data_IF_415277441358
#
_entry.id   IF_415277441358
#
_cell.length_a   1.000
_cell.length_b   1.000
_cell.length_c   1.000
_cell.angle_alpha   90.00
_cell.angle_beta   90.00
_cell.angle_gamma   90.00
#
_symmetry.space_group_name_H-M   'P 1'
#
loop_
_entity.id
_entity.type
_entity.pdbx_description
1 polymer ?
#
# COMPACT_ATOMS: atom_id res chain seq x y z
N UNK A 1 -28.79 -17.76 52.45
CA UNK A 1 -28.19 -18.63 53.52
C UNK A 1 -27.00 -19.24 52.86
N UNK A 2 -26.16 -18.95 53.26
CA UNK A 2 -24.67 -19.29 53.17
C UNK A 2 -23.15 -18.84 52.13
N UNK A 3 -22.98 -18.34 52.51
CA UNK A 3 -21.17 -17.58 52.17
C UNK A 3 -20.63 -18.47 52.26
N UNK A 4 -19.93 -18.56 51.23
CA UNK A 4 -18.38 -19.24 51.53
C UNK A 4 -17.01 -18.50 50.38
N UNK A 5 -16.30 -17.79 51.46
CA UNK A 5 -14.92 -17.30 50.59
C UNK A 5 -13.83 -18.26 50.40
N UNK A 6 -13.28 -18.16 49.41
CA UNK A 6 -12.10 -18.70 49.38
C UNK A 6 -10.63 -18.49 49.23
N UNK A 7 -10.07 -17.69 49.94
CA UNK A 7 -8.95 -16.85 49.77
C UNK A 7 -7.67 -17.85 49.29
N UNK A 8 -7.03 -17.98 48.05
CA UNK A 8 -5.91 -18.95 47.78
C UNK A 8 -3.96 -17.83 47.52
N UNK A 9 -3.67 -18.17 48.43
CA UNK A 9 -2.79 -17.22 48.41
C UNK A 9 -1.19 -17.58 47.53
N UNK A 10 -0.86 -16.48 46.96
CA UNK A 10 0.34 -16.21 46.29
C UNK A 10 1.69 -17.17 46.47
N UNK A 11 2.27 -17.61 46.00
CA UNK A 11 3.87 -18.19 46.21
C UNK A 11 4.37 -17.45 46.37
N UNK A 12 5.95 -17.57 46.83
CA UNK A 12 7.06 -16.65 47.07
C UNK A 12 8.14 -16.59 46.12
N UNK A 13 9.09 -15.38 45.90
CA UNK A 13 10.08 -14.52 44.90
C UNK A 13 11.21 -15.69 45.72
N UNK A 14 11.92 -16.26 44.53
CA UNK A 14 13.28 -16.71 45.03
C UNK A 14 14.23 -15.39 45.46
N UNK A 15 15.37 -15.22 45.84
CA UNK A 15 16.50 -14.97 46.61
C UNK A 15 17.57 -14.75 45.52
N UNK A 16 18.20 -13.42 45.14
CA UNK A 16 19.61 -13.32 44.97
C UNK A 16 20.80 -14.19 45.72
N UNK A 17 21.62 -14.11 44.79
CA UNK A 17 23.16 -14.15 45.75
C UNK A 17 23.95 -13.39 45.16
N UNK A 18 24.54 -12.62 46.22
CA UNK A 18 25.87 -11.82 46.46
C UNK A 18 27.16 -11.97 46.42
N UNK A 19 28.02 -11.76 45.49
CA UNK A 19 29.16 -12.52 45.46
C UNK A 19 30.47 -11.45 44.64
N UNK A 20 31.20 -10.66 45.05
CA UNK A 20 31.84 -9.73 45.32
C UNK A 20 33.60 -10.49 44.45
N UNK A 21 34.20 -9.41 43.94
CA UNK A 21 35.99 -9.25 43.91
C UNK A 21 35.95 -9.14 42.70
N UNK A 22 36.92 -7.65 42.34
CA UNK A 22 38.10 -7.66 42.34
C UNK A 22 38.78 -7.15 41.46
N UNK A 23 39.16 -5.76 41.22
CA UNK A 23 39.88 -4.90 39.98
C UNK A 23 41.04 -5.65 39.78
N UNK A 24 42.66 -4.99 38.77
CA UNK A 24 42.57 -3.85 38.81
C UNK A 24 42.65 -2.93 37.43
N UNK A 25 42.70 -2.11 36.94
CA UNK A 25 43.29 -0.37 36.45
C UNK A 25 44.57 -1.36 35.36
N UNK A 26 44.26 -0.92 34.27
CA UNK A 26 45.60 0.16 33.79
C UNK A 26 45.31 0.28 32.44
N UNK A 27 45.50 1.98 32.08
CA UNK A 27 45.47 2.93 31.17
C UNK A 27 47.12 2.81 30.65
N UNK A 28 47.39 3.37 29.95
CA UNK A 28 47.09 4.37 28.70
C UNK A 28 47.88 4.06 27.62
N UNK A 29 47.53 5.08 26.48
CA UNK A 29 47.81 5.78 25.40
C UNK A 29 48.92 4.65 24.25
N UNK A 30 48.44 4.38 22.79
CA UNK A 30 49.57 4.75 22.04
C UNK A 30 48.76 4.89 20.64
N UNK A 31 48.62 6.49 20.23
CA UNK A 31 48.86 6.05 18.46
C UNK A 31 48.32 6.04 17.35
N UNK A 32 47.21 6.28 16.81
CA UNK A 32 46.89 6.17 15.56
C UNK A 32 48.40 5.85 14.28
N UNK A 33 47.81 5.40 13.46
CA UNK A 33 47.61 5.88 11.94
C UNK A 33 46.20 5.18 11.16
N UNK A 34 45.25 6.23 10.88
CA UNK A 34 44.71 6.17 9.20
C UNK A 34 44.55 5.18 8.53
N UNK A 35 43.80 4.38 8.38
CA UNK A 35 43.59 3.81 7.01
C UNK A 35 42.12 3.95 6.29
N UNK A 36 41.96 4.61 5.25
CA UNK A 36 40.39 4.39 4.81
C UNK A 36 40.25 3.46 4.29
N UNK A 37 38.61 3.20 4.90
CA UNK A 37 37.85 1.94 4.22
C UNK A 37 36.75 2.57 3.35
N UNK A 38 36.99 2.80 2.09
CA UNK A 38 35.68 3.19 1.44
C UNK A 38 34.07 2.43 1.53
N UNK A 39 33.11 3.43 2.10
CA UNK A 39 31.75 3.33 2.34
C UNK A 39 31.34 3.12 0.67
N UNK A 40 31.27 1.54 0.29
CA UNK A 40 30.86 1.30 -0.86
C UNK A 40 29.61 2.02 -0.97
N UNK A 41 29.10 2.69 -1.89
CA UNK A 41 27.58 3.29 -2.30
C UNK A 41 27.18 2.01 -3.01
N UNK A 42 25.97 1.66 -1.79
CA UNK A 42 24.84 0.72 -3.01
C UNK A 42 24.10 1.23 -4.26
N UNK A 43 24.55 0.85 -5.16
CA UNK A 43 23.86 1.56 -6.05
C UNK A 43 22.69 1.24 -6.05
N UNK A 44 22.07 2.16 -6.06
CA UNK A 44 20.19 2.38 -6.75
C UNK A 44 20.28 1.70 -7.97
N UNK A 45 19.12 0.70 -7.62
CA UNK A 45 18.51 -0.32 -9.23
C UNK A 45 17.70 0.91 -10.31
N UNK A 46 17.20 1.01 -11.56
CA UNK A 46 17.53 1.47 -12.57
C UNK A 46 15.90 2.10 -11.90
N UNK A 47 15.97 3.01 -12.37
CA UNK A 47 14.12 3.67 -11.86
C UNK A 47 14.44 4.75 -10.65
N UNK A 48 14.93 4.62 -9.91
CA UNK A 48 15.23 5.35 -8.45
C UNK A 48 15.88 6.48 -8.41
N UNK A 49 16.02 8.00 -8.91
CA UNK A 49 16.68 8.83 -9.20
C UNK A 49 16.66 9.13 -8.11
N UNK A 50 18.47 9.32 -7.64
CA UNK A 50 18.74 9.68 -6.51
C UNK A 50 18.55 10.85 -5.83
N UNK A 51 17.66 10.93 -4.69
CA UNK A 51 16.87 12.07 -3.74
C UNK A 51 18.24 13.01 -3.11
N UNK A 52 18.86 13.32 -3.62
CA UNK A 52 20.46 14.41 -3.93
C UNK A 52 20.14 14.89 -4.61
N UNK A 53 19.49 16.28 -4.18
CA UNK A 53 19.77 17.09 -5.79
C UNK A 53 18.65 18.59 -5.70
N UNK A 54 19.25 19.53 -5.83
CA UNK A 54 18.57 20.56 -6.27
C UNK A 54 16.84 20.33 -7.24
N UNK A 55 16.38 20.76 -7.13
CA UNK A 55 15.27 20.81 -8.42
C UNK A 55 15.91 21.38 -9.34
N UNK A 56 15.97 20.92 -10.55
CA UNK A 56 16.13 20.65 -11.82
C UNK A 56 14.98 21.19 -12.35
N UNK A 57 15.09 22.14 -12.56
CA UNK A 57 14.03 23.30 -13.48
C UNK A 57 14.51 24.00 -14.99
N UNK A 58 15.21 22.86 -15.51
CA UNK A 58 15.64 22.92 -16.79
C UNK A 58 14.86 22.14 -17.97
N UNK A 59 15.25 22.37 -19.00
CA UNK A 59 14.52 21.10 -20.07
C UNK A 59 13.01 21.06 -20.01
N UNK A 60 12.01 20.47 -20.69
CA UNK A 60 10.67 19.93 -20.97
C UNK A 60 10.44 19.59 -19.18
N UNK A 61 10.91 18.79 -19.13
CA UNK A 61 10.65 17.88 -17.30
C UNK A 61 10.58 19.07 -16.49
N UNK A 62 11.51 19.95 -16.49
CA UNK A 62 11.54 21.36 -15.54
C UNK A 62 10.39 21.74 -16.00
N UNK A 63 10.16 22.51 -17.20
CA UNK A 63 9.17 23.33 -17.24
C UNK A 63 7.51 22.94 -16.56
N UNK A 64 7.43 21.52 -16.82
CA UNK A 64 6.20 20.76 -16.15
C UNK A 64 6.67 20.99 -14.28
N UNK A 65 7.79 20.64 -13.90
CA UNK A 65 7.76 20.91 -12.47
C UNK A 65 7.74 22.53 -11.85
N UNK A 66 7.95 23.41 -12.66
CA UNK A 66 8.07 24.90 -12.58
C UNK A 66 6.21 25.49 -12.36
N UNK A 67 5.65 24.69 -13.40
CA UNK A 67 3.77 24.87 -13.04
C UNK A 67 3.27 24.07 -12.07
N UNK A 68 3.82 22.91 -11.66
CA UNK A 68 3.12 22.17 -10.88
C UNK A 68 3.97 23.16 -9.20
N UNK A 69 4.92 23.42 -8.79
CA UNK A 69 5.12 24.37 -8.15
C UNK A 69 3.89 25.60 -8.08
N UNK A 70 4.50 26.82 -9.33
CA UNK A 70 3.07 27.55 -9.22
C UNK A 70 1.66 27.00 -9.10
N UNK A 71 0.77 25.86 -9.49
CA UNK A 71 -0.77 25.47 -8.86
C UNK A 71 -0.19 25.32 -7.12
N UNK A 72 1.27 24.77 -6.67
CA UNK A 72 1.33 24.51 -5.02
C UNK A 72 1.38 26.20 -4.80
N UNK A 73 1.68 27.09 -4.86
CA UNK A 73 2.10 28.36 -4.55
C UNK A 73 0.48 29.05 -4.35
N UNK A 74 -0.15 28.87 -5.37
CA UNK A 74 -1.78 29.05 -5.33
C UNK A 74 -2.60 29.09 -4.18
N UNK A 75 -1.92 28.16 -3.60
CA UNK A 75 -3.21 27.10 -2.58
C UNK A 75 -2.29 27.05 -0.94
N UNK A 76 -0.64 27.34 -1.20
CA UNK A 76 -0.05 27.39 0.01
C UNK A 76 1.45 28.48 -0.58
N UNK A 77 1.18 29.54 -0.36
CA UNK A 77 2.50 30.75 -0.88
C UNK A 77 3.59 30.75 -0.35
N UNK A 78 3.58 30.17 1.52
CA UNK A 78 4.39 29.74 2.05
C UNK A 78 5.17 28.21 1.62
N UNK A 79 4.59 27.31 0.55
CA UNK A 79 5.48 26.33 0.80
C UNK A 79 6.95 26.61 -0.10
N UNK A 80 8.27 26.24 0.10
CA UNK A 80 8.97 26.34 0.21
C UNK A 80 9.73 24.50 -0.86
N UNK A 81 9.81 24.92 -2.17
CA UNK A 81 10.06 23.21 -2.81
C UNK A 81 11.73 23.06 -2.60
N UNK A 82 12.03 22.21 -1.85
CA UNK A 82 13.33 21.39 -1.60
C UNK A 82 13.69 20.47 -2.42
N UNK A 83 12.75 19.19 -2.36
CA UNK A 83 13.29 18.06 -3.66
C UNK A 83 11.94 17.67 -4.29
N UNK A 84 12.29 16.72 -5.38
CA UNK A 84 11.24 15.84 -5.98
C UNK A 84 10.97 14.52 -4.73
N UNK A 85 10.58 14.39 -4.57
CA UNK A 85 10.50 12.99 -3.78
C UNK A 85 10.18 11.61 -4.89
N UNK A 86 8.97 11.99 -5.76
CA UNK A 86 8.73 10.78 -6.60
C UNK A 86 7.77 11.69 -7.83
N UNK A 87 8.41 11.13 -9.28
CA UNK A 87 7.73 11.55 -10.38
C UNK A 87 7.09 10.27 -11.50
N UNK A 88 6.01 9.96 -11.59
CA UNK A 88 5.74 9.53 -12.67
C UNK A 88 5.35 10.58 -13.77
N UNK A 89 4.49 9.24 -14.70
CA UNK A 89 3.66 10.25 -15.96
C UNK A 89 2.58 10.71 -15.55
N UNK A 90 1.98 10.21 -14.58
CA UNK A 90 0.54 10.94 -14.16
C UNK A 90 0.64 12.36 -13.13
N UNK A 91 1.49 12.01 -12.09
CA UNK A 91 2.00 12.47 -10.86
C UNK A 91 3.32 13.24 -10.31
N UNK A 92 3.63 13.92 -9.93
CA UNK A 92 4.77 14.61 -8.92
C UNK A 92 4.13 14.68 -7.41
N UNK A 93 5.43 14.02 -6.04
CA UNK A 93 5.63 14.78 -5.27
C UNK A 93 6.67 15.17 -5.05
N UNK A 94 6.45 16.74 -4.22
CA UNK A 94 7.48 17.42 -4.16
C UNK A 94 7.95 17.60 -2.41
N UNK A 95 8.95 17.66 -1.73
CA UNK A 95 9.08 17.54 -0.50
C UNK A 95 9.61 19.21 -0.61
N UNK A 96 8.65 20.06 -0.08
CA UNK A 96 8.95 21.03 0.82
C UNK A 96 8.69 21.67 2.49
N UNK A 97 9.00 22.88 2.74
CA UNK A 97 8.55 22.94 3.84
C UNK A 97 7.42 24.30 3.64
N UNK A 98 6.71 24.73 4.95
CA UNK A 98 5.53 25.16 5.16
C UNK A 98 6.06 26.25 6.78
N UNK A 99 6.67 27.13 6.77
CA UNK A 99 7.36 27.74 7.54
C UNK A 99 8.35 26.95 8.68
N UNK A 100 8.19 26.09 9.55
CA UNK A 100 8.77 25.29 10.11
C UNK A 100 8.49 23.36 10.24
N UNK A 101 7.35 23.20 9.51
CA UNK A 101 7.12 21.98 9.11
C UNK A 101 7.37 21.97 7.75
N UNK A 102 7.76 20.18 7.77
CA UNK A 102 7.87 19.72 6.40
C UNK A 102 6.62 19.51 5.74
N UNK A 103 6.12 19.18 4.90
CA UNK A 103 5.24 18.84 3.73
C UNK A 103 5.54 18.72 2.57
N UNK A 104 4.18 17.61 2.00
CA UNK A 104 4.46 16.73 0.51
C UNK A 104 3.95 17.67 -0.37
N UNK A 105 3.73 18.24 -1.55
CA UNK A 105 2.87 18.74 -2.36
C UNK A 105 2.67 17.46 -3.37
N UNK A 106 1.64 16.84 -3.89
CA UNK A 106 1.72 15.98 -5.07
C UNK A 106 0.63 16.93 -6.03
N UNK A 107 0.78 17.02 -7.21
CA UNK A 107 0.43 17.39 -8.18
C UNK A 107 0.19 16.48 -9.58
N UNK A 108 -0.78 16.68 -9.87
CA UNK A 108 -1.26 15.71 -10.92
C UNK A 108 -0.46 16.45 -12.08
N UNK A 109 -0.44 15.92 -13.08
CA UNK A 109 0.54 15.95 -14.28
C UNK A 109 -0.12 15.48 -15.43
N UNK A 110 -1.03 14.28 -15.83
CA UNK A 110 -2.25 13.50 -16.45
C UNK A 110 -3.45 14.15 -16.30
N UNK A 111 -3.75 15.44 -16.67
CA UNK A 111 -5.27 16.00 -16.40
C UNK A 111 -6.04 14.71 -17.51
N UNK A 112 -6.09 13.76 -17.78
CA UNK A 112 -7.16 13.15 -18.29
C UNK A 112 -8.32 12.79 -17.10
N UNK A 113 -9.44 12.55 -17.78
CA UNK A 113 -10.94 12.95 -16.85
C UNK A 113 -10.48 11.70 -15.69
N UNK A 114 -10.22 10.56 -16.08
CA UNK A 114 -9.64 9.36 -15.13
C UNK A 114 -8.72 9.93 -14.16
N UNK A 115 -7.90 10.30 -14.33
CA UNK A 115 -6.95 10.65 -13.25
C UNK A 115 -7.64 12.28 -12.34
N UNK A 116 -8.20 13.12 -13.10
CA UNK A 116 -8.41 14.00 -12.20
C UNK A 116 -9.55 13.78 -11.55
N UNK A 117 -10.57 12.92 -12.10
CA UNK A 117 -11.97 12.50 -10.87
C UNK A 117 -11.20 11.37 -9.65
N UNK A 118 -9.99 10.76 -10.00
CA UNK A 118 -8.95 10.15 -8.63
C UNK A 118 -8.47 10.65 -7.66
N UNK A 119 -7.69 11.68 -8.42
CA UNK A 119 -7.33 12.65 -7.68
C UNK A 119 -8.23 13.60 -7.05
N UNK A 120 -9.46 13.97 -7.25
CA UNK A 120 -10.41 14.81 -6.88
C UNK A 120 -11.36 14.07 -5.39
N UNK A 121 -11.33 12.70 -5.80
CA UNK A 121 -11.39 11.51 -4.53
C UNK A 121 -10.44 11.62 -3.51
N UNK A 122 -9.34 11.41 -3.67
CA UNK A 122 -8.28 11.62 -2.80
C UNK A 122 -8.32 12.91 -2.03
N UNK A 123 -8.46 14.28 -2.60
CA UNK A 123 -9.40 15.23 -1.72
C UNK A 123 -9.77 15.70 -1.16
N UNK A 124 -10.74 14.90 -1.55
CA UNK A 124 -12.66 14.75 -0.99
C UNK A 124 -12.31 13.77 0.55
N UNK A 125 -11.57 12.71 0.44
CA UNK A 125 -10.73 12.11 1.49
C UNK A 125 -10.56 12.46 2.61
N UNK A 126 -8.99 13.16 1.95
CA UNK A 126 -7.69 14.02 3.05
C UNK A 126 -9.30 15.09 3.90
N UNK A 127 -9.88 15.57 3.25
CA UNK A 127 -11.29 16.65 3.63
C UNK A 127 -11.98 15.94 4.73
N UNK A 128 -12.69 14.81 4.31
CA UNK A 128 -13.61 14.08 4.96
C UNK A 128 -12.79 13.57 6.49
N UNK A 129 -11.55 12.89 6.53
CA UNK A 129 -10.96 12.77 7.76
C UNK A 129 -9.99 14.01 8.70
N UNK A 130 -10.19 15.15 8.31
CA UNK A 130 -10.01 16.25 8.89
C UNK A 130 -11.32 16.42 9.64
N UNK A 131 -12.22 16.27 9.46
CA UNK A 131 -13.91 16.16 10.12
C UNK A 131 -13.65 15.02 10.98
N UNK A 132 -13.86 14.09 10.43
CA UNK A 132 -14.03 12.62 10.99
C UNK A 132 -13.27 11.52 10.75
N UNK A 133 -11.95 12.05 11.41
CA UNK A 133 -11.18 11.25 12.16
C UNK A 133 -10.83 10.00 12.17
N UNK A 134 -9.85 9.06 10.86
CA UNK A 134 -10.02 8.24 11.00
C UNK A 134 -9.40 7.21 11.93
N UNK A 135 -9.59 5.84 12.39
CA UNK A 135 -8.83 4.89 13.41
C UNK A 135 -7.51 4.95 13.10
N UNK A 136 -7.23 5.78 12.31
CA UNK A 136 -5.38 5.31 11.70
C UNK A 136 -5.14 6.47 11.40
N UNK A 137 -3.45 6.73 11.57
CA UNK A 137 -2.62 7.98 11.48
C UNK A 137 -3.17 7.91 9.97
N UNK A 138 -3.18 9.24 9.26
CA UNK A 138 -2.73 9.79 8.26
C UNK A 138 -2.35 11.10 7.71
N UNK A 139 -1.64 11.49 6.88
CA UNK A 139 -1.20 13.08 7.13
C UNK A 139 -1.82 13.93 7.10
N UNK A 140 -1.65 14.96 7.97
CA UNK A 140 -2.88 16.45 8.08
C UNK A 140 -3.06 16.88 6.60
N UNK A 141 -4.23 17.35 6.27
CA UNK A 141 -4.25 17.88 4.91
C UNK A 141 -3.55 19.96 5.33
N UNK A 142 -3.22 19.96 4.78
CA UNK A 142 -2.43 21.55 4.67
C UNK A 142 -3.25 22.57 3.69
N UNK A 143 -3.39 22.04 2.29
CA UNK A 143 -4.15 23.15 1.18
C UNK A 143 -4.58 22.20 0.19
N UNK A 144 -5.49 22.00 -0.57
CA UNK A 144 -5.88 21.40 -1.61
C UNK A 144 -6.84 22.34 -2.52
N UNK A 145 -6.22 22.22 -3.94
CA UNK A 145 -7.24 22.45 -4.95
C UNK A 145 -7.46 21.33 -5.82
N UNK A 146 -9.14 20.87 -5.73
CA UNK A 146 -9.31 20.27 -6.42
C UNK A 146 -9.57 20.33 -8.56
N UNK A 147 -9.50 21.65 -8.22
CA UNK A 147 -10.36 22.20 -9.92
C UNK A 147 -8.38 22.39 -10.70
N UNK A 148 -7.51 22.00 -10.20
CA UNK A 148 -5.94 22.45 -10.44
C UNK A 148 -5.39 20.95 -9.95
N UNK A 149 -6.18 20.18 -9.13
CA UNK A 149 -5.68 18.57 -9.11
C UNK A 149 -4.32 18.82 -8.43
N UNK A 150 -3.87 19.67 -7.12
CA UNK A 150 -2.98 20.22 -6.06
C UNK A 150 -3.45 19.94 -5.15
N UNK A 151 -2.50 19.09 -3.86
CA UNK A 151 -2.80 18.60 -2.45
C UNK A 151 -1.35 18.97 -2.04
N UNK A 152 -1.94 19.73 -0.91
CA UNK A 152 -0.34 19.61 0.06
C UNK A 152 -0.89 19.23 1.40
N UNK A 153 -0.08 18.14 2.43
CA UNK A 153 -0.35 17.52 3.10
C UNK A 153 1.69 17.19 4.22
N UNK A 154 1.24 17.28 5.21
CA UNK A 154 2.22 16.96 6.34
C UNK A 154 2.76 16.25 5.68
N UNK A 155 4.17 15.88 5.57
CA UNK A 155 5.57 14.92 5.32
C UNK A 155 5.33 14.21 6.61
N UNK A 156 4.91 12.90 6.45
CA UNK A 156 5.17 12.25 7.70
C UNK A 156 6.58 11.40 7.83
N UNK A 157 7.13 11.54 8.90
CA UNK A 157 8.32 10.77 9.24
C UNK A 157 8.38 8.93 8.88
N UNK A 158 9.64 8.33 8.86
CA UNK A 158 9.43 7.09 8.41
C UNK A 158 9.89 6.42 7.55
N UNK A 159 10.07 4.98 7.14
CA UNK A 159 10.40 4.16 6.02
C UNK A 159 8.66 3.73 5.31
N UNK A 160 8.40 3.03 4.00
CA UNK A 160 7.88 2.78 3.58
C UNK A 160 7.59 1.51 3.79
N UNK A 161 6.90 0.71 4.27
CA UNK A 161 6.87 -0.77 4.11
C UNK A 161 7.38 -1.58 3.26
N UNK A 162 6.81 -1.38 1.77
CA UNK A 162 7.61 -2.05 0.83
C UNK A 162 7.99 -0.82 -0.42
N UNK A 163 9.22 -0.66 -0.79
CA UNK A 163 9.59 0.54 -1.95
C UNK A 163 8.76 -0.11 -3.38
N UNK A 164 7.98 -0.88 -3.56
CA UNK A 164 7.76 -1.98 -4.98
C UNK A 164 6.40 -2.42 -4.83
N UNK A 165 5.27 -2.22 -5.33
CA UNK A 165 3.83 -2.94 -5.21
C UNK A 165 3.91 -4.15 -5.20
N UNK A 166 5.07 -5.01 -5.83
CA UNK A 166 5.11 -6.38 -5.35
C UNK A 166 6.35 -6.55 -5.07
N UNK A 167 6.60 -6.81 -3.10
CA UNK A 167 8.32 -7.09 -2.85
C UNK A 167 9.01 -8.23 -3.15
N UNK A 168 10.03 -7.99 -3.80
CA UNK A 168 11.03 -9.14 -4.71
C UNK A 168 11.82 -9.89 -3.23
N UNK A 169 11.85 -9.44 -1.80
CA UNK A 169 11.59 -10.03 -1.01
C UNK A 169 10.76 -10.21 0.42
N UNK A 170 10.54 -11.63 0.71
CA UNK A 170 9.78 -11.26 2.14
C UNK A 170 9.65 -9.88 3.05
N UNK A 171 8.47 -9.43 3.48
CA UNK A 171 8.96 -8.14 4.39
C UNK A 171 8.95 -8.51 5.74
N UNK A 172 9.89 -7.69 6.45
CA UNK A 172 9.89 -8.35 7.73
C UNK A 172 8.40 -8.55 8.47
N UNK A 173 8.15 -9.54 9.19
CA UNK A 173 7.08 -10.06 9.79
C UNK A 173 6.21 -9.21 10.87
N UNK A 174 7.28 -7.92 11.27
CA UNK A 174 6.57 -6.78 12.14
C UNK A 174 5.99 -6.10 11.26
N UNK A 175 6.45 -5.69 10.53
CA UNK A 175 6.10 -4.85 9.59
C UNK A 175 4.83 -5.03 8.50
N UNK A 176 4.30 -6.27 8.11
CA UNK A 176 3.44 -7.15 7.94
C UNK A 176 2.24 -6.65 9.01
N UNK A 177 2.64 -6.93 10.20
CA UNK A 177 1.82 -7.23 11.13
C UNK A 177 0.95 -5.93 11.72
N UNK A 178 2.07 -4.65 11.37
CA UNK A 178 2.07 -3.35 11.67
C UNK A 178 0.63 -2.84 10.35
N UNK A 179 1.49 -3.08 9.17
CA UNK A 179 -0.10 -2.76 7.91
C UNK A 179 -1.18 -3.97 8.22
N UNK A 180 -1.21 -5.00 8.54
CA UNK A 180 -2.38 -5.66 9.13
C UNK A 180 -3.32 -5.00 9.91
N UNK A 181 -2.63 -4.60 10.79
CA UNK A 181 -3.17 -4.02 12.22
C UNK A 181 -3.75 -3.04 11.24
N UNK A 182 -3.23 -1.94 10.66
CA UNK A 182 -3.66 -0.45 10.27
C UNK A 182 -4.68 -0.85 9.40
N UNK A 183 -4.43 -1.79 8.58
CA UNK A 183 -5.77 -1.89 7.62
C UNK A 183 -7.32 -2.58 8.39
N UNK A 184 -6.83 -3.21 9.51
CA UNK A 184 -8.08 -3.94 10.06
C UNK A 184 -8.62 -2.63 10.89
N UNK A 185 -8.30 -1.86 11.23
CA UNK A 185 -8.71 -0.42 11.89
C UNK A 185 -9.64 0.35 10.87
N UNK A 186 -8.70 0.63 9.80
CA UNK A 186 -9.61 0.54 8.71
C UNK A 186 -11.20 0.09 8.20
N UNK A 187 -10.69 -1.08 8.28
CA UNK A 187 -11.86 -2.08 7.37
C UNK A 187 -13.27 -2.18 8.67
N UNK A 188 -12.69 -1.51 9.99
CA UNK A 188 -13.80 -1.78 11.36
C UNK A 188 -13.79 -0.46 11.28
N UNK A 189 -13.50 0.96 10.98
CA UNK A 189 -14.73 2.27 10.63
C UNK A 189 -15.75 2.29 9.92
N UNK A 190 -16.66 3.13 10.75
CA UNK A 190 -17.79 3.56 9.87
C UNK A 190 -18.01 4.68 9.97
N UNK A 191 -17.55 5.52 8.26
CA UNK A 191 -17.54 6.96 8.14
C UNK A 191 -19.49 7.10 8.06
N UNK A 192 -19.75 8.48 8.18
CA UNK A 192 -20.97 9.08 8.10
C UNK A 192 -21.28 8.96 6.82
N UNK A 193 -22.62 8.67 6.55
CA UNK A 193 -23.08 8.72 5.14
C UNK A 193 -23.09 9.67 4.30
N UNK A 194 -22.84 9.39 3.48
CA UNK A 194 -23.04 10.69 2.24
C UNK A 194 -21.25 11.37 1.99
N UNK A 195 -20.31 10.71 3.22
CA UNK A 195 -18.78 11.12 2.84
C UNK A 195 -18.09 10.64 1.87
N UNK A 196 -18.55 9.33 1.52
CA UNK A 196 -17.16 8.49 0.11
C UNK A 196 -18.73 7.81 -0.75
N UNK A 197 -18.17 8.14 -1.93
CA UNK A 197 -19.32 7.36 -3.26
C UNK A 197 -19.74 6.18 -3.03
N UNK A 198 -20.89 5.84 -3.75
CA UNK A 198 -21.48 4.63 -3.89
C UNK A 198 -20.46 3.58 -3.40
N UNK A 199 -20.60 2.39 -3.14
CA UNK A 199 -20.34 1.07 -3.12
C UNK A 199 -19.76 1.05 -4.30
N UNK A 200 -18.48 -0.28 -4.72
CA UNK A 200 -17.93 -0.74 -5.86
C UNK A 200 -19.38 -1.39 -6.48
N UNK A 201 -19.59 -1.25 -7.33
CA UNK A 201 -20.89 -2.05 -8.44
C UNK A 201 -19.90 -3.88 -9.03
N UNK A 202 -19.91 -4.52 -8.38
CA UNK A 202 -19.19 -5.92 -8.40
C UNK A 202 -20.00 -6.26 -9.69
N UNK A 203 -21.48 -6.62 -9.62
CA UNK A 203 -21.63 -7.14 -11.36
C UNK A 203 -21.15 -6.19 -12.72
N UNK A 204 -21.22 -5.06 -12.06
CA UNK A 204 -20.96 -4.10 -13.78
C UNK A 204 -19.50 -4.80 -14.01
N UNK A 205 -18.54 -4.83 -12.76
CA UNK A 205 -16.75 -4.64 -12.77
C UNK A 205 -16.88 -6.26 -13.22
N UNK A 206 -17.21 -7.30 -12.79
CA UNK A 206 -17.06 -8.94 -13.04
C UNK A 206 -17.69 -8.36 -14.34
N UNK A 207 -18.97 -8.74 -15.31
CA UNK A 207 -19.34 -8.80 -16.08
C UNK A 207 -18.28 -7.76 -17.52
N UNK A 208 -17.48 -6.44 -16.80
CA UNK A 208 -16.80 -5.79 -18.12
C UNK A 208 -15.79 -6.93 -18.07
N UNK A 209 -14.93 -7.17 -16.85
CA UNK A 209 -13.75 -8.48 -17.63
C UNK A 209 -14.10 -9.53 -17.84
N UNK A 210 -15.26 -10.05 -17.91
CA UNK A 210 -15.69 -11.16 -18.90
C UNK A 210 -15.81 -10.25 -20.18
N UNK A 211 -16.11 -9.38 -20.52
CA UNK A 211 -16.37 -9.19 -22.21
C UNK A 211 -14.87 -8.48 -22.91
N UNK A 212 -14.15 -8.17 -21.81
CA UNK A 212 -12.75 -8.27 -22.04
C UNK A 212 -11.79 -9.36 -22.71
N UNK A 213 -12.48 -10.01 -22.27
CA UNK A 213 -12.16 -12.06 -22.11
C UNK A 213 -11.13 -12.33 -21.10
N UNK A 214 -10.94 -11.68 -19.90
CA UNK A 214 -10.26 -11.81 -18.15
C UNK A 214 -10.83 -12.98 -17.90
N UNK A 215 -12.21 -12.91 -17.86
CA UNK A 215 -13.24 -14.03 -16.99
C UNK A 215 -13.96 -15.06 -18.47
N UNK A 216 -13.86 -16.35 -17.97
CA UNK A 216 -14.36 -17.18 -18.48
C UNK A 216 -16.31 -17.38 -18.76
N UNK A 217 -16.86 -17.56 -19.23
CA UNK A 217 -18.70 -17.68 -19.05
C UNK A 217 -18.64 -18.29 -17.42
N UNK A 218 -17.96 -19.67 -17.50
CA UNK A 218 -17.71 -20.11 -15.93
C UNK A 218 -17.25 -18.89 -14.79
N UNK A 219 -16.42 -18.46 -15.27
CA UNK A 219 -15.77 -17.32 -13.80
C UNK A 219 -16.96 -16.70 -13.61
N UNK A 220 -17.70 -15.75 -14.46
CA UNK A 220 -18.52 -15.01 -14.18
C UNK A 220 -19.73 -15.48 -13.58
N UNK A 221 -20.17 -16.95 -14.20
CA UNK A 221 -21.08 -17.60 -13.73
C UNK A 221 -20.95 -18.02 -11.82
N UNK A 222 -19.56 -18.27 -11.50
CA UNK A 222 -19.83 -18.81 -10.36
C UNK A 222 -19.44 -17.74 -10.01
N UNK A 223 -18.83 -16.43 -9.65
CA UNK A 223 -18.66 -15.00 -8.85
C UNK A 223 -20.36 -14.52 -9.09
N UNK A 224 -21.10 -14.61 -9.95
CA UNK A 224 -22.86 -14.37 -9.61
C UNK A 224 -23.37 -14.86 -8.82
N UNK A 225 -22.79 -16.24 -8.98
CA UNK A 225 -23.81 -16.87 -7.86
C UNK A 225 -23.13 -16.94 -6.39
N UNK A 226 -21.91 -16.39 -5.91
CA UNK A 226 -21.48 -15.86 -4.94
C UNK A 226 -21.52 -14.23 -4.12
N UNK A 227 -21.75 -13.39 -5.16
CA UNK A 227 -22.69 -12.01 -5.33
C UNK A 227 -23.66 -12.38 -4.68
N UNK A 228 -24.69 -13.41 -4.96
CA UNK A 228 -26.52 -13.47 -4.96
C UNK A 228 -26.32 -14.11 -3.59
N UNK A 229 -25.38 -14.94 -3.31
CA UNK A 229 -25.52 -15.68 -1.84
C UNK A 229 -24.92 -14.60 -1.07
N UNK A 230 -23.83 -13.51 -1.51
CA UNK A 230 -23.71 -12.54 -0.52
C UNK A 230 -24.49 -11.63 -0.07
N UNK A 231 -26.02 -11.13 -1.14
CA UNK A 231 -26.76 -10.17 -1.00
C UNK A 231 -28.04 -10.80 -0.35
N UNK A 232 -28.36 -12.39 -0.67
CA UNK A 232 -29.43 -12.82 0.67
C UNK A 232 -28.73 -12.53 2.22
N UNK A 233 -27.52 -12.88 2.28
CA UNK A 233 -26.95 -13.37 3.39
C UNK A 233 -26.76 -11.86 4.41
N UNK A 234 -26.62 -10.66 3.88
CA UNK A 234 -26.66 -9.11 3.79
C UNK A 234 -27.41 -8.96 4.60
N UNK A 235 -28.88 -8.97 4.01
CA UNK A 235 -29.94 -8.76 4.64
C UNK A 235 -29.94 -7.31 4.27
N UNK A 236 -31.24 -5.94 4.96
CA UNK A 236 -31.43 -5.32 4.18
C UNK A 236 -30.12 -4.35 5.05
N UNK A 237 -29.20 -4.47 5.92
CA UNK A 237 -28.16 -3.82 5.60
C UNK A 237 -27.11 -3.49 5.35
N UNK A 238 -25.96 -3.18 4.24
CA UNK A 238 -25.45 -2.89 3.07
C UNK A 238 -23.95 -3.77 3.09
N UNK A 239 -23.67 -4.92 3.01
CA UNK A 239 -22.49 -5.61 3.28
C UNK A 239 -21.05 -5.00 3.03
N UNK A 240 -21.17 -3.53 2.29
CA UNK A 240 -20.30 -2.89 2.64
C UNK A 240 -19.34 -2.68 3.76
N UNK A 241 -18.01 -2.61 3.32
CA UNK A 241 -16.81 -2.43 4.43
C UNK A 241 -16.05 -1.39 3.56
N UNK A 242 -16.29 -0.58 4.54
CA UNK A 242 -14.65 0.74 3.87
C UNK A 242 -13.39 0.63 4.31
N UNK A 243 -12.74 0.45 2.55
CA UNK A 243 -11.38 0.46 2.21
C UNK A 243 -10.52 1.35 1.88
N UNK A 244 -9.25 1.32 2.37
CA UNK A 244 -8.15 1.80 1.85
C UNK A 244 -8.41 2.03 0.06
N UNK A 245 -8.92 0.76 -0.64
CA UNK A 245 -8.98 0.44 -1.85
C UNK A 245 -7.47 -0.01 -2.74
N UNK A 246 -6.53 0.77 -2.24
CA UNK A 246 -5.24 0.25 -2.73
C UNK A 246 -4.01 -0.36 -1.35
N UNK A 247 -4.33 -0.77 -1.00
CA UNK A 247 -3.38 -0.94 0.50
C UNK A 247 -2.64 -2.06 0.50
N UNK A 248 -1.70 -0.86 -0.54
CA UNK A 248 -0.02 -1.64 -0.68
C UNK A 248 1.00 -1.61 0.45
N UNK A 249 1.63 -2.15 0.38
CA UNK A 249 2.94 -2.04 1.24
C UNK A 249 3.74 -0.18 0.98
N UNK A 250 3.98 -0.28 -0.19
CA UNK A 250 4.51 1.04 -0.47
C UNK A 250 3.50 2.34 0.13
N UNK A 251 2.33 2.30 0.21
CA UNK A 251 1.17 3.02 0.72
C UNK A 251 1.27 3.14 2.13
N UNK A 252 1.92 2.67 3.17
CA UNK A 252 2.50 2.28 4.68
C UNK A 252 3.34 3.08 4.51
N UNK A 253 3.44 4.36 5.66
CA UNK A 253 4.77 4.71 6.17
C UNK A 253 4.86 3.87 7.52
N UNK A 254 6.04 3.85 8.38
CA UNK A 254 6.25 2.91 9.14
C UNK A 254 6.92 3.48 10.18
N UNK A 255 6.89 4.60 10.76
CA UNK A 255 7.02 5.71 11.85
C UNK A 255 7.16 5.51 13.50
N UNK A 256 8.00 5.54 14.09
CA UNK A 256 8.13 4.44 15.28
C UNK A 256 7.28 4.99 16.43
N UNK A 257 6.34 6.25 15.60
CA UNK A 257 4.63 6.36 15.87
C UNK A 257 3.53 5.41 15.86
N UNK A 258 4.04 4.47 15.45
CA UNK A 258 2.83 3.74 14.79
C UNK A 258 2.57 3.54 12.51
N UNK A 259 2.00 2.82 12.31
CA UNK A 259 1.45 3.32 11.17
C UNK A 259 0.65 3.94 10.74
N UNK A 260 1.27 4.51 9.37
CA UNK A 260 0.44 6.16 8.85
C UNK A 260 -0.09 5.28 7.34
N UNK A 261 -0.80 5.61 6.98
CA UNK A 261 -1.37 5.10 5.27
C UNK A 261 -1.59 6.53 5.02
N UNK A 262 -1.50 6.41 3.53
CA UNK A 262 -1.16 7.22 2.55
C UNK A 262 -1.91 7.20 1.18
N UNK A 263 -2.19 7.93 0.40
CA UNK A 263 -2.89 7.74 -1.13
C UNK A 263 -4.09 6.91 -1.28
N UNK A 264 -4.90 7.63 -0.67
CA UNK A 264 -6.29 7.54 -0.84
C UNK A 264 -6.90 7.69 -1.88
N UNK A 265 -6.42 7.41 -2.88
CA UNK A 265 -7.37 7.90 -4.33
C UNK A 265 -8.39 6.81 -4.63
N UNK A 266 -7.94 5.80 -3.74
CA UNK A 266 -9.31 4.31 -3.96
C UNK A 266 -10.28 4.40 -2.64
N UNK A 267 -9.96 5.15 -1.51
CA UNK A 267 -10.71 4.97 -0.45
C UNK A 267 -12.49 4.79 -0.51
N UNK A 268 -13.18 3.76 -0.12
CA UNK A 268 -14.60 3.91 -0.40
C UNK A 268 -15.12 2.42 0.13
N UNK A 269 -15.98 2.14 0.04
CA UNK A 269 -16.88 0.82 0.07
C UNK A 269 -17.02 -0.26 -0.47
N UNK A 270 -16.21 -1.63 -0.13
CA UNK A 270 -16.20 -2.58 -0.79
C UNK A 270 -16.81 -4.17 -0.39
N UNK A 271 -16.96 -4.67 -0.69
CA UNK A 271 -17.28 -6.28 -0.47
C UNK A 271 -15.90 -6.08 0.64
N UNK A 272 -16.50 -6.96 2.04
CA UNK A 272 -15.49 -7.24 3.30
C UNK A 272 -14.13 -8.14 2.49
N UNK A 273 -12.91 -7.42 3.29
CA UNK A 273 -11.54 -8.13 2.75
C UNK A 273 -11.43 -7.69 1.58
N UNK A 274 -11.37 -6.63 1.00
CA UNK A 274 -11.23 -6.19 -0.25
C UNK A 274 -9.17 -5.69 0.27
N UNK A 275 -8.60 -4.90 0.82
CA UNK A 275 -7.47 -4.46 1.06
C UNK A 275 -6.88 -5.81 1.62
N UNK A 276 -7.68 -6.79 2.16
CA UNK A 276 -6.92 -8.08 2.28
C UNK A 276 -6.30 -8.88 1.35
N UNK A 277 -7.20 -9.02 0.65
CA UNK A 277 -6.81 -9.71 -1.13
C UNK A 277 -5.68 -8.62 -2.19
N UNK A 278 -6.24 -7.40 -1.74
CA UNK A 278 -4.89 -6.00 -2.65
C UNK A 278 -3.54 -6.95 -1.77
N UNK A 279 -3.01 -7.17 -0.24
CA UNK A 279 -2.59 -7.21 0.12
C UNK A 279 -1.95 -8.66 -0.16
N UNK A 280 -3.18 -9.42 -0.07
CA UNK A 280 -2.43 -10.83 -0.24
C UNK A 280 -1.97 -11.32 -1.79
N UNK A 281 -2.83 -10.46 -2.51
CA UNK A 281 -2.26 -10.84 -4.28
C UNK A 281 -0.38 -10.11 -4.76
N UNK A 282 0.01 -8.89 -3.79
CA UNK A 282 1.29 -8.38 -3.59
C UNK A 282 2.44 -8.72 -2.85
N UNK A 283 2.15 -10.14 -1.67
CA UNK A 283 2.77 -10.37 -0.98
C UNK A 283 3.26 -11.92 -1.52
N UNK A 284 2.92 -12.17 -3.00
CA UNK A 284 3.39 -13.38 -3.20
C UNK A 284 4.51 -14.29 -2.75
N UNK A 285 6.07 -13.59 -2.40
CA UNK A 285 6.53 -14.32 -1.90
C UNK A 285 6.97 -14.47 -0.46
N UNK A 286 5.62 -13.97 -0.04
CA UNK A 286 5.47 -14.19 1.81
C UNK A 286 4.59 -15.11 2.09
N UNK A 287 4.83 -16.77 1.89
CA UNK A 287 3.55 -17.50 2.03
C UNK A 287 2.77 -17.22 3.77
N UNK A 288 3.96 -16.98 4.41
CA UNK A 288 3.11 -16.89 5.96
C UNK A 288 2.29 -15.76 6.22
N UNK A 289 2.75 -14.84 5.32
CA UNK A 289 1.63 -13.18 5.26
C UNK A 289 0.16 -13.61 4.59
N UNK A 290 0.82 -13.95 3.55
CA UNK A 290 -0.97 -15.22 2.71
C UNK A 290 -1.74 -15.95 3.19
N UNK A 291 -0.83 -16.69 4.57
CA UNK A 291 -1.54 -17.81 5.31
C UNK A 291 -2.62 -16.73 5.96
N UNK A 292 -1.79 -16.19 7.20
CA UNK A 292 -2.50 -15.18 7.99
C UNK A 292 -3.62 -14.26 7.00
N UNK A 293 -3.29 -13.89 5.99
CA UNK A 293 -4.61 -13.14 5.25
C UNK A 293 -5.78 -13.73 4.71
N UNK A 294 -5.35 -15.40 5.13
CA UNK A 294 -6.71 -15.98 4.45
C UNK A 294 -7.52 -16.65 5.34
N UNK A 295 -6.55 -16.30 6.59
CA UNK A 295 -7.35 -16.93 7.94
C UNK A 295 -8.26 -15.69 8.38
N UNK A 296 -7.86 -14.35 8.57
CA UNK A 296 -8.61 -13.15 9.05
C UNK A 296 -9.74 -12.99 8.05
N UNK A 297 -8.97 -13.51 6.38
CA UNK A 297 -10.95 -13.10 5.61
C UNK A 297 -11.60 -14.17 5.86
N UNK A 298 -11.14 -15.43 6.22
CA UNK A 298 -12.20 -16.04 6.47
C UNK A 298 -13.09 -16.39 8.23
N UNK A 299 -12.28 -15.45 9.20
CA UNK A 299 -12.75 -15.42 10.66
C UNK A 299 -14.08 -15.10 10.87
N UNK A 300 -14.50 -14.37 9.95
CA UNK A 300 -15.94 -14.05 10.02
C UNK A 300 -17.38 -15.26 9.19
N UNK A 301 -16.28 -16.26 8.73
CA UNK A 301 -17.27 -17.33 8.42
C UNK A 301 -17.52 -17.48 6.96
N UNK A 302 -18.68 -17.86 6.11
CA UNK A 302 -18.32 -18.42 4.91
C UNK A 302 -18.79 -17.24 4.01
N UNK A 303 -19.71 -16.02 4.39
CA UNK A 303 -19.92 -14.53 3.76
C UNK A 303 -18.70 -14.33 3.95
N UNK A 304 -17.88 -14.14 4.63
CA UNK A 304 -16.82 -13.26 4.72
C UNK A 304 -15.71 -13.83 3.53
N UNK A 305 -15.42 -15.53 3.34
CA UNK A 305 -14.78 -16.41 2.60
C UNK A 305 -14.86 -15.58 1.50
N UNK A 306 -16.27 -15.83 1.11
CA UNK A 306 -16.97 -15.91 -0.71
C UNK A 306 -16.96 -14.03 -0.95
N UNK A 307 -16.82 -13.41 0.24
CA UNK A 307 -16.50 -11.67 0.13
C UNK A 307 -15.38 -11.37 -0.59
N UNK A 308 -13.92 -11.88 0.12
CA UNK A 308 -12.41 -12.26 -0.12
C UNK A 308 -12.15 -12.76 -1.55
N UNK A 309 -13.09 -13.82 -1.64
CA UNK A 309 -12.70 -14.88 -3.39
C UNK A 309 -13.17 -13.74 -4.34
N UNK A 310 -14.30 -13.08 -4.11
CA UNK A 310 -14.85 -12.26 -5.39
C UNK A 310 -13.74 -11.14 -4.87
N UNK A 311 -13.46 -10.61 -4.32
CA UNK A 311 -12.39 -9.33 -4.38
C UNK A 311 -10.68 -9.87 -4.87
N UNK A 312 -10.47 -11.15 -4.40
CA UNK A 312 -9.30 -12.04 -4.53
C UNK A 312 -9.26 -11.90 -6.28
N UNK A 313 -10.80 -12.38 -6.72
CA UNK A 313 -10.28 -12.73 -8.55
C UNK A 313 -10.52 -11.17 -8.48
N UNK A 314 -11.50 -10.39 -8.77
CA UNK A 314 -11.15 -9.02 -9.09
C UNK A 314 -9.75 -8.28 -9.29
N UNK A 315 -9.10 -8.55 -7.43
CA UNK A 315 -7.49 -8.23 -7.86
C UNK A 315 -6.82 -8.23 -8.30
N UNK A 316 -6.80 -9.77 -8.85
CA UNK A 316 -5.64 -10.54 -9.39
C UNK A 316 -6.11 -10.55 -11.03
N UNK A 317 -6.82 -10.13 -11.30
CA UNK A 317 -7.04 -10.05 -12.91
C UNK A 317 -6.72 -8.27 -13.11
N UNK A 318 -6.85 -7.69 -12.55
CA UNK A 318 -6.24 -6.26 -11.82
C UNK A 318 -4.83 -6.23 -12.38
N UNK A 319 -4.03 -7.32 -11.38
CA UNK A 319 -2.81 -7.28 -11.79
C UNK A 319 -2.06 -7.86 -12.97
N UNK A 320 -2.69 -8.82 -13.12
CA UNK A 320 -2.49 -9.47 -14.43
C UNK A 320 -2.46 -8.69 -15.60
N UNK A 321 -3.54 -7.66 -15.62
CA UNK A 321 -3.92 -6.74 -16.99
C UNK A 321 -2.85 -5.09 -16.74
N UNK A 322 -2.52 -5.19 -15.96
CA UNK A 322 -1.58 -4.12 -15.32
C UNK A 322 -0.03 -4.36 -16.16
N UNK A 323 0.31 -5.48 -15.33
CA UNK A 323 1.96 -6.12 -16.02
C UNK A 323 1.70 -6.78 -17.00
N UNK A 324 0.64 -7.57 -18.22
CA UNK A 324 1.06 -7.34 -19.22
C UNK A 324 0.93 -6.35 -20.21
N UNK A 325 0.07 -5.61 -19.94
CA UNK A 325 0.16 -4.00 -20.62
C UNK A 325 1.38 -3.33 -20.49
N UNK A 326 2.38 -3.55 -19.27
CA UNK A 326 3.84 -3.29 -19.19
C UNK A 326 4.87 -3.79 -19.94
N UNK A 327 4.59 -5.47 -19.69
CA UNK A 327 5.25 -6.02 -20.31
C UNK A 327 5.31 -5.88 -22.04
N UNK A 328 3.75 -6.09 -22.69
CA UNK A 328 3.69 -5.39 -24.04
C UNK A 328 4.19 -4.08 -24.66
N UNK A 329 4.15 -2.88 -23.18
CA UNK A 329 4.85 -1.32 -23.44
C UNK A 329 6.45 -1.52 -24.20
N UNK A 330 7.00 -2.55 -22.75
CA UNK A 330 8.09 -2.07 -22.45
C UNK A 330 8.96 -3.29 -24.34
N UNK A 331 8.25 -4.23 -24.73
CA UNK A 331 8.50 -5.08 -25.98
C UNK A 331 7.70 -4.19 -27.29
N UNK A 332 7.01 -3.01 -27.53
CA UNK A 332 6.74 -1.99 -28.35
C UNK A 332 7.98 -0.87 -28.37
N UNK A 333 8.36 -0.77 -27.19
CA UNK A 333 9.79 0.58 -26.95
C UNK A 333 11.46 0.09 -27.21
N UNK A 334 11.42 -1.13 -27.54
CA UNK A 334 12.33 -1.75 -27.90
C UNK A 334 13.84 -1.91 -26.76
N UNK A 335 13.95 -2.66 -26.28
CA UNK A 335 14.99 -2.59 -25.14
C UNK A 335 16.03 -1.43 -25.71
N UNK A 336 16.55 -0.59 -24.45
CA UNK A 336 17.93 0.03 -24.79
C UNK A 336 18.90 -0.10 -25.30
N UNK A 337 19.23 -0.30 -26.38
CA UNK A 337 20.68 -0.92 -26.97
C UNK A 337 21.72 -0.26 -25.84
N UNK A 338 21.71 -0.44 -24.42
CA UNK A 338 22.58 -0.44 -23.87
C UNK A 338 23.30 -1.85 -23.45
N UNK A 339 24.38 -2.37 -24.15
CA UNK A 339 25.11 -3.07 -23.35
C UNK A 339 26.30 -2.71 -22.63
N UNK A 340 25.76 -2.40 -21.09
CA UNK A 340 26.15 -1.83 -19.71
C UNK A 340 26.14 -2.97 -18.93
N UNK A 341 26.96 -4.28 -19.16
CA UNK A 341 27.73 -4.95 -17.68
C UNK A 341 26.19 -5.36 -16.73
N UNK A 342 25.77 -6.43 -17.04
CA UNK A 342 24.75 -7.28 -16.30
C UNK A 342 25.95 -7.87 -15.40
N UNK A 343 25.66 -7.29 -14.21
CA UNK A 343 26.19 -8.53 -13.00
C UNK A 343 25.41 -9.50 -12.88
N UNK A 344 26.39 -10.36 -13.03
CA UNK A 344 26.56 -12.31 -12.75
C UNK A 344 25.21 -12.42 -11.74
N UNK A 345 24.20 -12.97 -12.14
CA UNK A 345 23.10 -13.10 -10.86
C UNK A 345 21.59 -11.86 -10.79
N UNK A 346 21.66 -10.92 -11.41
CA UNK A 346 20.39 -10.15 -11.53
C UNK A 346 19.51 -10.30 -12.83
N UNK A 347 18.55 -10.59 -12.55
CA UNK A 347 17.79 -10.92 -14.21
C UNK A 347 17.34 -9.66 -14.38
N UNK A 348 17.12 -9.66 -16.22
CA UNK A 348 16.67 -8.31 -16.38
C UNK A 348 15.37 -7.95 -15.83
N UNK A 349 14.76 -6.74 -16.14
CA UNK A 349 13.59 -6.17 -15.66
C UNK A 349 12.94 -6.78 -16.09
N UNK A 350 12.70 -7.06 -17.69
CA UNK A 350 11.71 -7.74 -18.65
C UNK A 350 11.34 -9.45 -17.80
N UNK A 351 12.57 -10.08 -17.27
CA UNK A 351 12.27 -11.40 -16.71
C UNK A 351 12.07 -11.63 -15.65
N UNK A 352 11.90 -10.27 -14.46
CA UNK A 352 11.34 -9.99 -13.35
C UNK A 352 9.65 -9.85 -13.67
N UNK A 353 9.78 -9.08 -14.37
CA UNK A 353 8.09 -9.21 -15.28
C UNK A 353 7.32 -10.08 -15.45
N UNK A 354 7.99 -11.31 -16.01
CA UNK A 354 7.56 -12.27 -16.79
C UNK A 354 7.27 -13.03 -15.76
N UNK A 355 8.24 -13.71 -14.31
CA UNK A 355 7.85 -14.58 -13.66
C UNK A 355 7.02 -13.88 -12.86
N UNK A 356 6.74 -12.67 -12.58
CA UNK A 356 5.60 -12.02 -11.70
C UNK A 356 4.55 -12.33 -12.28
N UNK A 357 4.61 -12.30 -13.20
CA UNK A 357 3.43 -12.55 -14.24
C UNK A 357 2.80 -13.83 -14.20
N UNK A 358 3.52 -15.00 -14.32
CA UNK A 358 3.70 -16.49 -14.18
C UNK A 358 2.74 -16.55 -13.08
N UNK A 359 3.57 -16.03 -11.87
CA UNK A 359 2.95 -16.04 -10.48
C UNK A 359 1.30 -15.73 -9.98
N UNK A 360 0.98 -14.69 -10.67
CA UNK A 360 0.01 -14.01 -10.99
C UNK A 360 -1.22 -14.86 -11.80
N UNK A 361 -0.51 -15.31 -12.44
CA UNK A 361 -1.52 -16.50 -13.52
C UNK A 361 -1.71 -17.65 -12.88
N UNK A 362 -0.65 -18.15 -11.75
CA UNK A 362 -0.73 -19.48 -11.17
C UNK A 362 -1.86 -18.96 -9.55
N UNK A 363 -1.96 -17.91 -9.50
CA UNK A 363 -2.67 -17.63 -8.24
C UNK A 363 -3.88 -17.43 -8.52
N UNK A 364 -4.13 -16.91 -9.47
CA UNK A 364 -5.65 -16.66 -10.18
C UNK A 364 -6.09 -17.96 -10.44
N UNK A 365 -5.07 -19.05 -11.29
CA UNK A 365 -6.01 -20.39 -11.80
C UNK A 365 -6.18 -21.14 -9.55
N UNK A 366 -5.51 -20.59 -8.58
CA UNK A 366 -5.77 -21.28 -7.09
C UNK A 366 -6.86 -20.59 -6.73
N UNK A 367 -7.22 -18.91 -7.56
CA UNK A 367 -8.54 -18.39 -6.84
C UNK A 367 -9.95 -19.15 -7.28
N UNK A 368 -9.36 -19.62 -8.68
CA UNK A 368 -10.37 -20.15 -9.22
C UNK A 368 -11.18 -21.05 -8.98
N UNK A 369 -9.85 -22.42 -8.22
CA UNK A 369 -10.76 -23.68 -7.84
C UNK A 369 -10.75 -23.19 -6.40
N UNK A 370 -10.19 -22.19 -5.53
CA UNK A 370 -11.33 -21.75 -4.10
C UNK A 370 -12.68 -21.38 -4.65
N UNK A 371 -12.92 -20.27 -5.11
CA UNK A 371 -14.31 -19.82 -6.05
C UNK A 371 -15.42 -20.99 -6.19
N UNK A 372 -14.51 -22.45 -7.25
CA UNK A 372 -15.41 -23.28 -7.27
C UNK A 372 -15.70 -24.13 -6.13
N UNK A 373 -15.12 -24.58 -5.61
CA UNK A 373 -15.27 -24.94 -3.97
C UNK A 373 -16.33 -23.99 -3.07
N UNK A 374 -16.03 -22.82 -3.25
CA UNK A 374 -17.45 -22.22 -2.31
C UNK A 374 -18.42 -22.02 -2.64
N UNK A 375 -18.50 -22.19 -4.36
CA UNK A 375 -19.74 -22.53 -4.61
C UNK A 375 -20.64 -23.83 -4.84
N UNK A 376 -19.73 -25.12 -4.66
CA UNK A 376 -20.30 -26.31 -4.74
C UNK A 376 -20.31 -26.55 -3.23
N UNK A 377 -20.25 -25.68 -1.99
CA UNK A 377 -20.71 -26.02 -0.61
C UNK A 377 -22.05 -25.05 -0.26
N UNK A 378 -22.52 -24.58 -1.09
CA UNK A 378 -23.45 -23.51 -1.14
C UNK A 378 -24.84 -24.44 -1.39
#
# INVERSE_FOLDING_TARGET
>A
MYTASSSVSAPPRPLRPMGAGGGPYLDPRAAAPASGTGRTRRAAGPGTQPLSGRLDLSGPQGAQLRMAIASVHRICPEFNPVQVLRRSGRSVLIVGTTGRATAVAKCLLDHSPAWTERFRHEIAAYRAFVRHRPPVRVPRLIAADPENCTLVIERMPGRVAALTRHPAEAPPRADVRAALGAISRVNAWRPPAGLFDAPLDYASRIARYHELGLFTDRDLGDLQKLLHGLAHAGGRQGTGQFCHGDALLSNILLPPTGPVLVDWEHAGWYLPGYDLATLWAVLGDAPAARRQISQLAQAAGAAARDAFLVNLMLVLTREIRTYETAVQRAMREGAPSGAGQTRQGALSSGEEQRLLLRRLHDDCAMARRAVRAAVGTR
#
